data_IF_149897232069
#
_entry.id   IF_149897232069
#
_cell.length_a   1.000
_cell.length_b   1.000
_cell.length_c   1.000
_cell.angle_alpha   90.00
_cell.angle_beta   90.00
_cell.angle_gamma   90.00
#
_symmetry.space_group_name_H-M   'P 1'
#
loop_
_entity.id
_entity.type
_entity.pdbx_description
1 polymer ?
#
# COMPACT_ATOMS: atom_id res chain seq x y z
N UNK A 1 4.22 -0.23 5.31
CA UNK A 1 4.24 0.13 3.46
C UNK A 1 3.42 1.99 3.56
N UNK A 2 2.52 2.10 4.00
CA UNK A 2 1.87 3.49 3.75
C UNK A 2 2.82 4.82 3.96
N UNK A 3 3.51 4.47 5.53
CA UNK A 3 4.20 5.64 6.17
C UNK A 3 5.17 5.56 4.91
N UNK A 4 6.27 5.23 3.80
CA UNK A 4 7.15 4.95 3.41
C UNK A 4 6.44 5.97 1.97
N UNK A 5 5.15 5.23 1.98
CA UNK A 5 4.00 5.96 0.70
C UNK A 5 3.90 7.81 0.26
N UNK A 6 3.31 7.78 1.69
CA UNK A 6 3.24 8.97 2.66
C UNK A 6 4.41 10.24 2.31
N UNK A 7 5.60 9.48 2.79
CA UNK A 7 6.98 10.19 2.63
C UNK A 7 6.97 10.63 1.70
N UNK A 8 7.09 9.40 0.04
CA UNK A 8 7.76 9.38 -1.22
C UNK A 8 6.43 10.80 -1.78
N UNK A 9 5.67 11.03 -1.01
CA UNK A 9 4.39 11.50 -1.33
C UNK A 9 4.14 13.04 -1.56
N UNK A 10 5.17 13.51 -0.29
CA UNK A 10 5.45 14.45 0.51
C UNK A 10 6.34 15.29 -0.13
N UNK A 11 7.37 14.43 -0.56
CA UNK A 11 8.40 14.71 -1.37
C UNK A 11 8.46 15.53 -2.47
N UNK A 12 7.72 14.06 -3.51
CA UNK A 12 7.28 14.77 -4.82
C UNK A 12 6.35 15.74 -4.74
N UNK A 13 5.50 16.16 -3.44
CA UNK A 13 4.62 17.37 -3.85
C UNK A 13 5.90 19.07 -3.49
N UNK A 14 7.03 18.30 -3.20
CA UNK A 14 8.14 19.60 -2.70
C UNK A 14 9.29 19.42 -3.68
N UNK A 15 9.58 18.18 -5.04
CA UNK A 15 9.98 18.34 -5.82
C UNK A 15 10.38 19.36 -6.84
N UNK A 16 11.49 19.94 -6.72
CA UNK A 16 11.94 21.23 -7.27
C UNK A 16 12.26 20.77 -9.04
N UNK A 17 13.45 19.61 -9.10
CA UNK A 17 14.61 19.47 -10.14
C UNK A 17 14.04 18.04 -10.69
N UNK A 18 14.24 17.97 -11.55
CA UNK A 18 13.91 16.72 -12.01
C UNK A 18 14.87 15.18 -11.98
N UNK A 19 15.56 15.78 -10.98
CA UNK A 19 16.98 14.63 -10.35
C UNK A 19 16.00 14.40 -9.31
N UNK A 20 15.19 15.00 -8.65
CA UNK A 20 14.02 14.21 -7.37
C UNK A 20 13.27 13.45 -8.04
N UNK A 21 12.48 13.69 -8.85
CA UNK A 21 11.25 12.65 -9.17
C UNK A 21 12.41 11.61 -9.89
N UNK A 22 12.85 11.55 -10.79
CA UNK A 22 14.05 10.13 -10.38
C UNK A 22 14.33 8.82 -9.58
N UNK A 23 14.95 9.89 -8.54
CA UNK A 23 14.98 9.12 -7.14
C UNK A 23 14.04 9.05 -6.90
N UNK A 24 12.98 9.83 -5.90
CA UNK A 24 11.55 9.36 -5.84
C UNK A 24 11.17 7.98 -6.07
N UNK A 25 10.94 8.01 -8.15
CA UNK A 25 10.21 7.07 -8.45
C UNK A 25 10.72 6.13 -8.45
N UNK A 26 12.64 6.04 -7.66
CA UNK A 26 13.23 4.72 -7.62
C UNK A 26 13.33 4.27 -6.46
N UNK A 27 13.10 4.72 -4.97
CA UNK A 27 12.04 4.73 -3.74
C UNK A 27 11.20 3.96 -3.99
N UNK A 28 9.84 4.41 -4.89
CA UNK A 28 8.76 4.17 -5.01
C UNK A 28 8.87 2.38 -5.92
N UNK A 29 9.44 2.54 -6.95
CA UNK A 29 9.49 1.03 -7.63
C UNK A 29 10.00 0.01 -6.26
N UNK A 30 10.79 0.35 -5.41
CA UNK A 30 11.43 -0.37 -4.46
C UNK A 30 10.43 -1.17 -3.84
N UNK A 31 9.71 -0.11 -3.20
CA UNK A 31 8.82 0.24 -2.04
C UNK A 31 7.40 -0.82 -2.71
N UNK A 32 7.27 -0.27 -4.22
CA UNK A 32 5.72 -1.15 -4.78
C UNK A 32 6.31 -2.66 -4.86
N UNK A 33 7.70 -3.01 -5.37
CA UNK A 33 7.91 -4.40 -5.50
C UNK A 33 8.11 -5.51 -4.34
N UNK A 34 8.34 -4.73 -3.21
CA UNK A 34 8.58 -5.42 -1.70
C UNK A 34 7.09 -5.50 -1.47
N UNK A 35 6.17 -4.79 -1.82
CA UNK A 35 4.85 -4.64 -0.67
C UNK A 35 4.01 -5.57 -1.42
N UNK A 36 3.64 -5.22 -2.92
CA UNK A 36 2.81 -6.16 -3.95
C UNK A 36 3.16 -8.20 -3.83
N UNK A 37 4.36 -7.90 -3.93
CA UNK A 37 4.61 -8.98 -3.78
C UNK A 37 4.18 -10.39 -2.25
N UNK A 38 4.23 -9.38 -1.68
CA UNK A 38 3.78 -9.90 0.26
C UNK A 38 1.99 -9.97 -0.46
N UNK A 39 1.82 -8.75 -0.44
CA UNK A 39 0.31 -8.56 -0.76
C UNK A 39 -0.39 -10.42 -1.71
N UNK A 40 0.36 -10.28 -2.56
CA UNK A 40 -0.15 -11.41 -3.54
C UNK A 40 -0.05 -13.05 -2.81
N UNK A 41 1.21 -13.39 -2.13
CA UNK A 41 1.72 -13.91 -1.49
C UNK A 41 0.29 -14.30 -0.14
N UNK A 42 0.05 -13.34 0.38
CA UNK A 42 -0.78 -13.36 1.44
C UNK A 42 -2.32 -14.13 0.68
N UNK A 43 -2.45 -13.31 -0.49
CA UNK A 43 -3.76 -13.69 -1.12
C UNK A 43 -3.85 -15.25 -1.00
N UNK A 44 -2.61 -15.61 -1.86
CA UNK A 44 -2.21 -17.30 -2.25
C UNK A 44 -2.63 -17.98 -1.19
N UNK A 45 -2.13 -17.67 0.38
CA UNK A 45 -2.09 -18.90 1.53
C UNK A 45 -3.46 -18.53 2.11
N UNK A 46 -4.55 -17.51 1.49
CA UNK A 46 -5.70 -17.43 2.35
C UNK A 46 -7.09 -18.55 1.12
N UNK A 47 -6.48 -19.05 0.26
CA UNK A 47 -7.39 -19.67 -0.91
C UNK A 47 -6.63 -20.93 -1.29
N UNK A 48 -7.14 -22.38 -1.61
CA UNK A 48 -6.94 -23.80 -2.24
C UNK A 48 -6.35 -23.35 -3.65
N UNK A 49 -5.21 -23.82 -3.92
CA UNK A 49 -4.29 -23.99 -5.19
C UNK A 49 -5.20 -23.72 -6.45
N UNK A 50 -6.24 -24.80 -6.49
CA UNK A 50 -7.19 -24.42 -7.38
C UNK A 50 -7.90 -23.41 -7.63
N UNK A 51 -8.28 -22.49 -6.20
CA UNK A 51 -8.80 -20.81 -6.69
C UNK A 51 -8.17 -19.96 -6.88
N UNK A 52 -6.62 -20.22 -6.53
CA UNK A 52 -5.44 -18.73 -6.48
C UNK A 52 -6.43 -18.38 -8.06
N UNK A 53 -6.23 -18.18 -8.91
CA UNK A 53 -6.41 -17.55 -10.16
C UNK A 53 -7.92 -16.52 -10.59
N UNK A 54 -8.72 -17.23 -8.93
CA UNK A 54 -10.38 -16.23 -9.03
C UNK A 54 -9.82 -15.77 -7.97
N UNK A 55 -9.14 -15.91 -6.52
CA UNK A 55 -8.71 -14.83 -6.14
C UNK A 55 -7.90 -13.83 -6.30
N UNK A 56 -7.18 -13.99 -7.36
CA UNK A 56 -6.38 -12.95 -8.16
C UNK A 56 -7.02 -12.13 -8.77
N UNK A 57 -8.00 -12.87 -9.44
CA UNK A 57 -8.86 -12.35 -10.09
C UNK A 57 -9.77 -10.72 -9.40
N UNK A 58 -10.46 -11.40 -8.46
CA UNK A 58 -11.22 -10.63 -7.00
C UNK A 58 -10.16 -9.48 -6.95
N UNK A 59 -8.94 -9.71 -6.36
CA UNK A 59 -7.78 -8.73 -5.72
C UNK A 59 -7.77 -7.83 -6.95
N UNK A 60 -7.09 -8.18 -8.09
CA UNK A 60 -7.09 -7.14 -9.22
C UNK A 60 -8.31 -6.55 -9.44
N UNK A 61 -9.32 -7.31 -9.39
CA UNK A 61 -10.77 -6.32 -9.51
C UNK A 61 -11.05 -5.24 -8.71
N UNK A 62 -11.12 -5.18 -7.34
CA UNK A 62 -11.04 -4.60 -6.35
C UNK A 62 -10.12 -3.46 -6.31
N UNK A 63 -8.74 -3.81 -6.76
CA UNK A 63 -7.75 -2.74 -6.86
C UNK A 63 -8.17 -1.69 -8.39
N UNK A 64 -7.90 -2.47 -9.35
CA UNK A 64 -9.02 -1.37 -10.05
C UNK A 64 -10.13 -0.92 -9.89
N UNK A 65 -11.07 -1.27 -9.83
CA UNK A 65 -12.14 -0.85 -9.51
C UNK A 65 -12.14 0.72 -8.35
N UNK A 66 -11.21 0.69 -7.58
CA UNK A 66 -10.60 2.19 -6.39
C UNK A 66 -9.85 2.54 -7.57
N UNK A 67 -8.84 2.38 -8.03
CA UNK A 67 -8.42 2.89 -9.18
C UNK A 67 -8.81 3.96 -10.14
N UNK A 68 -9.59 3.60 -10.77
CA UNK A 68 -10.50 4.22 -11.90
C UNK A 68 -10.94 5.68 -11.38
N UNK A 69 -11.94 5.69 -10.12
CA UNK A 69 -12.42 7.06 -9.18
C UNK A 69 -11.07 8.19 -8.90
N UNK A 70 -10.26 7.19 -8.39
CA UNK A 70 -9.15 7.58 -7.68
C UNK A 70 -8.36 8.45 -9.02
N UNK A 71 -7.71 7.68 -10.22
CA UNK A 71 -7.02 8.10 -10.95
C UNK A 71 -7.86 9.44 -11.91
N UNK A 72 -9.15 9.58 -12.25
CA UNK A 72 -10.29 10.79 -13.03
C UNK A 72 -10.11 12.04 -11.56
N UNK A 73 -9.89 11.20 -10.31
CA UNK A 73 -10.51 12.44 -9.16
C UNK A 73 -8.58 13.07 -9.19
N UNK A 74 -7.53 12.34 -9.49
CA UNK A 74 -5.98 12.44 -9.23
C UNK A 74 -6.33 13.39 -10.28
N UNK A 75 -6.78 13.25 -11.25
CA UNK A 75 -6.26 13.87 -12.63
C UNK A 75 -7.22 15.36 -12.99
N UNK A 76 -8.45 15.61 -12.37
CA UNK A 76 -9.33 16.44 -12.17
C UNK A 76 -8.56 17.23 -10.94
N UNK A 77 -7.85 17.14 -10.15
CA UNK A 77 -7.45 18.41 -9.12
C UNK A 77 -6.19 18.35 -9.35
N UNK A 78 -4.94 17.87 -10.45
CA UNK A 78 -4.06 18.03 -11.69
C UNK A 78 -4.59 19.55 -12.33
N UNK A 79 -5.42 19.48 -13.15
CA UNK A 79 -6.04 19.86 -14.21
C UNK A 79 -6.30 21.28 -13.94
N UNK A 80 -7.09 21.64 -12.66
CA UNK A 80 -7.36 22.39 -11.68
C UNK A 80 -6.64 23.71 -10.98
N UNK A 81 -5.63 22.66 -9.89
CA UNK A 81 -5.37 23.01 -8.58
C UNK A 81 -3.56 22.74 -9.23
N UNK A 82 -3.04 22.45 -10.14
CA UNK A 82 -1.57 21.72 -10.88
C UNK A 82 -1.23 20.53 -9.79
N UNK A 83 0.00 20.32 -10.19
CA UNK A 83 0.46 19.28 -10.03
C UNK A 83 0.61 18.74 -7.97
N UNK A 84 1.30 19.95 -8.00
CA UNK A 84 1.47 19.85 -6.52
C UNK A 84 -0.32 19.67 -5.27
N UNK A 85 -0.99 20.19 -5.65
CA UNK A 85 -2.46 19.83 -5.12
C UNK A 85 -2.62 18.74 -5.07
N UNK A 86 -2.22 18.62 -6.45
CA UNK A 86 -2.69 16.84 -6.60
C UNK A 86 -1.94 15.71 -5.48
N UNK A 87 -0.44 16.01 -5.66
CA UNK A 87 0.25 15.43 -5.07
C UNK A 87 0.29 15.41 -3.51
N UNK A 88 -0.11 16.43 -2.88
CA UNK A 88 -0.63 16.41 -1.52
C UNK A 88 -2.07 16.16 -1.26
N UNK A 89 -2.70 16.06 -2.19
CA UNK A 89 -4.02 15.24 -1.64
C UNK A 89 -3.72 14.15 -1.40
N UNK A 90 -3.00 13.07 -2.25
CA UNK A 90 -2.25 11.84 -2.31
C UNK A 90 -1.60 11.33 -0.94
N UNK A 91 -0.83 12.27 -0.36
CA UNK A 91 -0.12 12.39 0.72
C UNK A 91 -1.40 12.59 2.06
N UNK A 92 -2.08 13.43 1.82
CA UNK A 92 -3.08 13.21 3.02
C UNK A 92 -4.00 12.06 2.96
N UNK A 93 -4.38 11.54 2.16
CA UNK A 93 -5.05 10.31 1.83
C UNK A 93 -4.40 9.28 2.24
N UNK A 94 -3.06 9.32 1.96
CA UNK A 94 -1.88 8.02 2.59
C UNK A 94 -1.73 8.07 4.05
N UNK A 95 -1.61 9.28 4.36
CA UNK A 95 -1.34 9.48 5.78
C UNK A 95 -2.80 9.34 6.99
N UNK A 96 -4.02 9.43 6.55
CA UNK A 96 -4.85 8.66 6.43
C UNK A 96 -5.40 7.20 6.84
N UNK A 97 -5.00 6.56 5.84
CA UNK A 97 -5.01 5.25 5.74
C UNK A 97 -3.67 4.71 6.32
N UNK A 98 -2.21 4.70 6.88
CA UNK A 98 -1.09 4.72 7.66
C UNK A 98 -1.96 5.05 9.21
N UNK A 99 -3.00 6.35 9.15
CA UNK A 99 -3.20 6.22 10.89
C UNK A 99 -4.91 5.11 10.79
N UNK A 100 -5.67 5.11 9.98
CA UNK A 100 -6.63 4.39 9.80
C UNK A 100 -6.14 2.39 10.06
N UNK A 101 -5.11 2.03 9.90
CA UNK A 101 -4.58 0.70 9.78
C UNK A 101 -3.77 0.47 11.19
N UNK A 102 -3.08 1.83 12.00
CA UNK A 102 -3.07 1.59 13.22
C UNK A 102 -3.94 1.31 14.04
N UNK A 103 -5.42 1.98 14.01
CA UNK A 103 -6.44 1.96 15.15
C UNK A 103 -7.04 0.85 14.90
N UNK A 104 -7.07 -0.23 13.31
CA UNK A 104 -7.88 -0.93 13.48
C UNK A 104 -7.04 -2.52 12.84
N UNK A 105 -6.51 -2.13 12.86
CA UNK A 105 -4.75 -3.53 13.20
C UNK A 105 -4.74 -3.79 14.24
N UNK A 106 -5.18 -4.54 15.06
CA UNK A 106 -4.25 -5.11 16.82
C UNK A 106 -3.48 -6.09 16.07
N UNK A 107 -2.55 -6.16 16.06
CA UNK A 107 -1.64 -6.97 16.26
C UNK A 107 -2.29 -8.26 17.34
N UNK A 108 -2.47 -9.46 16.73
CA UNK A 108 -2.51 -10.80 17.83
C UNK A 108 -1.46 -10.33 18.97
N UNK A 109 -1.95 -10.56 20.02
CA UNK A 109 -1.26 -10.31 21.50
C UNK A 109 -0.56 -11.54 21.23
N UNK A 110 1.04 -11.88 21.07
CA UNK A 110 1.93 -12.92 21.13
C UNK A 110 1.87 -13.26 22.31
N UNK A 111 0.71 -14.42 22.24
CA UNK A 111 0.68 -15.77 23.60
C UNK A 111 2.11 -16.45 23.49
N UNK A 112 3.43 -16.43 24.08
CA UNK A 112 4.37 -17.43 24.13
C UNK A 112 3.93 -18.56 23.68
N UNK A 113 4.24 -19.42 22.90
CA UNK A 113 3.89 -20.91 22.63
C UNK A 113 4.87 -21.31 23.63
N UNK A 114 4.54 -21.17 24.86
CA UNK A 114 5.48 -21.92 25.83
C UNK A 114 5.02 -23.47 26.35
N UNK A 115 4.31 -24.49 25.64
CA UNK A 115 3.65 -25.64 26.36
C UNK A 115 3.54 -26.52 25.20
N UNK A 116 4.73 -26.95 24.58
CA UNK A 116 4.70 -27.88 23.71
C UNK A 116 6.38 -28.86 24.14
N UNK A 117 6.86 -28.68 25.42
CA UNK A 117 8.04 -29.37 25.58
C UNK A 117 7.49 -30.60 26.92
N UNK A 118 6.62 -30.10 27.54
CA UNK A 118 6.49 -30.99 28.73
C UNK A 118 5.40 -32.48 28.64
N UNK A 119 5.34 -32.54 27.90
CA UNK A 119 4.26 -33.77 28.14
C UNK A 119 4.97 -35.35 27.55
N UNK A 120 6.09 -35.34 26.95
CA UNK A 120 6.12 -36.44 26.31
C UNK A 120 7.61 -37.06 27.59
N UNK A 121 7.28 -37.05 29.01
CA UNK A 121 8.22 -37.99 29.41
C UNK A 121 6.98 -38.79 30.57
#
# INVERSE_FOLDING_TARGET
GWIVYSIVYILLANANAAWQLWALFAVYGVYFGLTEGVEKAMVADLVPAERRGAAYGWYNFTVGLGALPASVLFGVVWERWGAAAAFQMGAVIAALAAVAMLLVVREPNDRPIARLSSRSR
#
